data_IF_094492919582
#
_entry.id   IF_094492919582
#
_cell.length_a   1.000
_cell.length_b   1.000
_cell.length_c   1.000
_cell.angle_alpha   90.00
_cell.angle_beta   90.00
_cell.angle_gamma   90.00
#
_symmetry.space_group_name_H-M   'P 1'
#
loop_
_entity.id
_entity.type
_entity.pdbx_description
1 polymer ?
#
# COMPACT_ATOMS: atom_id res chain seq x y z
N UNK A 1 -2.82 51.58 -29.69
CA UNK A 1 -2.94 50.26 -29.43
C UNK A 1 -1.99 49.43 -29.44
N UNK A 2 -2.48 47.97 -28.93
CA UNK A 2 -2.03 47.35 -28.36
C UNK A 2 -0.16 47.23 -27.58
N UNK A 3 -0.53 47.18 -26.59
CA UNK A 3 -0.38 46.19 -25.41
C UNK A 3 0.26 44.51 -25.91
N UNK A 4 0.87 44.05 -25.29
CA UNK A 4 1.66 43.09 -25.30
C UNK A 4 2.92 42.69 -24.31
N UNK A 5 2.19 42.48 -22.91
CA UNK A 5 3.04 42.19 -21.47
C UNK A 5 3.61 40.99 -22.09
N UNK A 6 5.02 39.97 -21.98
CA UNK A 6 5.54 39.00 -22.00
C UNK A 6 5.65 38.47 -20.49
N UNK A 7 3.96 38.03 -19.69
CA UNK A 7 4.17 37.65 -18.52
C UNK A 7 5.44 36.73 -18.19
N UNK A 8 5.86 36.71 -16.93
CA UNK A 8 7.42 36.03 -16.88
C UNK A 8 6.10 35.38 -16.26
N UNK A 9 6.31 33.82 -16.38
CA UNK A 9 5.65 32.57 -15.52
C UNK A 9 6.67 32.73 -14.36
N UNK A 10 5.76 32.89 -13.15
CA UNK A 10 6.35 32.43 -11.99
C UNK A 10 6.24 31.29 -11.64
N UNK A 11 7.22 30.46 -11.69
CA UNK A 11 7.14 28.84 -11.11
C UNK A 11 7.83 29.15 -9.92
N UNK A 12 6.67 29.33 -9.04
CA UNK A 12 6.76 28.80 -7.35
C UNK A 12 7.40 27.39 -7.23
N UNK A 13 8.70 27.36 -6.45
CA UNK A 13 9.11 25.87 -6.24
C UNK A 13 8.34 24.88 -5.44
N UNK A 14 7.01 25.21 -4.62
CA UNK A 14 6.56 24.93 -3.77
C UNK A 14 5.01 24.21 -4.98
N UNK A 15 5.17 23.86 -6.16
CA UNK A 15 3.99 23.62 -7.02
C UNK A 15 4.64 22.22 -7.42
N UNK A 16 5.61 21.57 -6.83
CA UNK A 16 6.00 19.96 -7.39
C UNK A 16 4.98 19.13 -6.52
N UNK A 17 4.03 18.34 -7.56
CA UNK A 17 3.17 17.67 -7.28
C UNK A 17 3.82 16.84 -6.30
N UNK A 18 3.16 16.69 -4.59
CA UNK A 18 3.24 15.99 -3.60
C UNK A 18 3.41 14.96 -3.83
N UNK A 19 4.61 14.30 -3.63
CA UNK A 19 4.90 12.80 -4.01
C UNK A 19 4.52 11.94 -2.91
N UNK A 20 2.70 11.37 -3.73
CA UNK A 20 1.92 10.88 -2.19
C UNK A 20 2.27 9.94 -2.36
N UNK A 21 2.56 8.51 -1.48
CA UNK A 21 3.22 7.06 -1.16
C UNK A 21 1.73 6.39 -0.66
N UNK A 22 0.61 5.25 -0.71
CA UNK A 22 -0.32 4.87 -0.50
C UNK A 22 0.09 3.27 -0.18
N UNK A 23 -0.33 3.03 1.44
CA UNK A 23 0.14 1.79 1.20
C UNK A 23 -1.10 1.11 2.15
N UNK A 24 -1.33 0.15 1.96
CA UNK A 24 -2.55 -0.72 2.51
C UNK A 24 -1.98 -1.31 3.19
N UNK A 25 -2.53 -1.52 4.90
CA UNK A 25 -1.74 -2.82 6.09
C UNK A 25 -3.22 -3.09 6.47
N UNK A 26 -3.13 -4.70 6.66
CA UNK A 26 -3.77 -5.32 7.04
C UNK A 26 -3.65 -6.13 8.67
N UNK A 27 -2.26 -5.34 9.06
CA UNK A 27 -1.67 -5.88 9.96
C UNK A 27 -1.27 -5.10 11.76
N UNK A 28 -0.30 -5.47 12.04
CA UNK A 28 0.89 -4.96 12.80
C UNK A 28 1.02 -3.44 12.73
N UNK A 29 0.87 -2.92 11.40
CA UNK A 29 1.00 -2.04 11.10
C UNK A 29 -0.26 -0.93 11.08
N UNK A 30 -1.45 -1.35 11.46
CA UNK A 30 -2.80 -0.83 11.63
C UNK A 30 -2.42 -0.16 13.31
N UNK A 31 -3.32 0.93 13.04
CA UNK A 31 -4.03 1.47 14.40
C UNK A 31 -3.99 0.78 15.24
N UNK A 32 -3.28 1.64 16.73
CA UNK A 32 -3.83 0.15 17.88
C UNK A 32 -2.96 -0.81 17.79
N UNK A 33 -1.58 -1.01 16.76
CA UNK A 33 -0.62 -2.36 17.03
C UNK A 33 0.40 -1.91 17.23
N UNK A 34 1.27 -2.53 17.85
CA UNK A 34 2.61 -1.96 18.09
C UNK A 34 4.26 -1.49 17.15
N UNK A 35 3.50 -1.75 15.89
CA UNK A 35 4.28 -1.28 15.20
C UNK A 35 3.67 0.43 14.46
N UNK A 36 2.40 0.75 14.34
CA UNK A 36 1.92 1.83 13.92
C UNK A 36 3.07 3.30 14.47
N UNK A 37 3.13 3.09 16.11
CA UNK A 37 3.06 4.50 16.30
C UNK A 37 4.99 4.53 15.92
N UNK A 38 5.76 3.61 15.64
CA UNK A 38 6.78 3.99 14.98
C UNK A 38 7.22 3.81 13.61
N UNK A 39 6.17 3.35 12.63
CA UNK A 39 6.23 3.72 11.44
C UNK A 39 5.24 4.10 10.56
N UNK A 40 3.96 4.25 11.25
CA UNK A 40 2.80 5.40 10.67
C UNK A 40 2.45 6.43 11.44
N UNK A 41 2.78 7.26 12.26
CA UNK A 41 2.71 8.03 13.21
C UNK A 41 3.20 9.69 12.61
N UNK A 42 3.86 9.54 11.51
CA UNK A 42 3.97 10.69 10.31
C UNK A 42 3.08 10.55 9.08
N UNK A 43 2.07 9.58 9.11
CA UNK A 43 1.26 9.45 7.69
C UNK A 43 0.94 11.08 7.77
N UNK A 44 0.37 11.19 6.85
CA UNK A 44 -0.65 12.14 6.69
C UNK A 44 -2.41 11.84 7.11
N UNK A 45 -2.34 10.69 6.66
CA UNK A 45 -3.92 10.36 7.04
C UNK A 45 -3.53 8.57 7.04
N UNK A 46 -4.94 7.77 7.71
CA UNK A 46 -4.48 6.45 7.95
C UNK A 46 -6.46 6.56 7.80
N UNK A 47 -6.81 5.79 6.70
CA UNK A 47 -8.54 5.26 6.32
C UNK A 47 -9.06 3.99 6.33
N UNK A 48 -9.78 3.25 6.84
CA UNK A 48 -10.51 2.46 6.59
C UNK A 48 -10.84 1.86 5.46
N UNK A 49 -9.86 0.58 4.75
CA UNK A 49 -10.28 0.11 3.23
C UNK A 49 -10.00 -1.39 3.45
N UNK A 50 -10.28 -1.79 2.22
CA UNK A 50 -10.49 -3.09 2.02
C UNK A 50 -9.64 -3.85 0.21
N UNK A 51 -8.78 -4.58 0.38
CA UNK A 51 -8.37 -5.22 -0.48
C UNK A 51 -9.25 -6.77 -0.90
N UNK A 52 -9.07 -7.47 -2.18
CA UNK A 52 -9.09 -8.70 -2.08
C UNK A 52 -7.93 -9.61 -1.84
N UNK A 53 -8.60 -10.63 -1.21
CA UNK A 53 -7.24 -11.48 -1.08
C UNK A 53 -7.37 -12.45 0.43
N UNK A 54 -6.53 -13.60 0.56
CA UNK A 54 -6.99 -14.14 1.66
C UNK A 54 -6.18 -13.94 3.08
N UNK A 55 -6.51 -13.85 4.09
CA UNK A 55 -5.70 -13.58 5.07
C UNK A 55 -5.50 -14.59 5.64
N UNK A 56 -4.41 -14.49 6.64
CA UNK A 56 -3.96 -15.96 7.47
C UNK A 56 -3.04 -15.37 8.65
N UNK A 57 -3.55 -16.22 9.63
CA UNK A 57 -3.09 -16.05 10.89
C UNK A 57 -1.59 -17.30 10.59
N UNK A 58 -0.29 -16.60 10.90
CA UNK A 58 0.60 -17.67 10.57
C UNK A 58 0.95 -18.36 12.10
N UNK A 59 1.43 -19.14 11.99
CA UNK A 59 1.74 -19.70 13.58
C UNK A 59 3.15 -19.09 14.16
N UNK A 60 3.59 -18.53 13.43
CA UNK A 60 5.01 -17.04 13.70
C UNK A 60 3.67 -16.21 14.78
N UNK A 61 2.71 -15.86 14.78
CA UNK A 61 2.44 -14.88 15.68
C UNK A 61 1.77 -13.81 14.84
N UNK A 62 1.83 -13.40 13.44
CA UNK A 62 1.60 -12.41 12.73
C UNK A 62 0.76 -12.53 11.49
N UNK A 63 0.19 -12.07 10.44
CA UNK A 63 -0.88 -12.21 9.64
C UNK A 63 0.02 -11.84 7.84
N UNK A 64 -0.53 -13.63 7.49
CA UNK A 64 -0.18 -13.13 5.88
C UNK A 64 -1.35 -12.79 4.85
N UNK A 65 -1.19 -11.57 4.01
CA UNK A 65 -1.85 -11.47 2.83
C UNK A 65 -1.69 -12.52 1.90
N UNK A 66 -2.76 -13.36 1.01
CA UNK A 66 -2.05 -13.71 -0.16
C UNK A 66 -3.10 -12.82 -1.08
N UNK A 67 -2.78 -12.12 -2.55
CA UNK A 67 -3.59 -11.28 -3.39
C UNK A 67 -3.63 -12.23 -4.69
N UNK A 68 -4.82 -11.88 -5.11
CA UNK A 68 -4.84 -12.73 -6.78
C UNK A 68 -4.01 -11.89 -7.65
N UNK A 69 -2.84 -12.81 -8.06
CA UNK A 69 -2.00 -12.52 -9.19
C UNK A 69 -2.02 -11.92 -10.42
N UNK A 70 -3.00 -12.21 -10.83
CA UNK A 70 -4.10 -11.10 -11.79
C UNK A 70 -4.27 -10.17 -11.39
N UNK A 71 -4.28 -9.74 -10.19
CA UNK A 71 -4.92 -8.05 -10.07
C UNK A 71 -3.89 -7.64 -9.22
N UNK A 72 -2.53 -7.78 -9.57
CA UNK A 72 -1.50 -7.36 -9.47
C UNK A 72 -1.20 -6.10 -10.15
N UNK A 73 -1.05 -5.31 -9.94
CA UNK A 73 -0.97 -3.92 -10.86
C UNK A 73 0.66 -3.83 -11.28
N UNK A 74 1.50 -3.82 -10.58
CA UNK A 74 2.93 -3.49 -10.07
C UNK A 74 3.27 -3.98 -9.23
N UNK A 75 4.88 -4.52 -8.95
CA UNK A 75 5.56 -5.09 -7.96
C UNK A 75 6.03 -4.09 -8.04
N UNK A 76 6.84 -3.77 -6.51
CA UNK A 76 7.44 -3.01 -5.52
C UNK A 76 8.76 -2.66 -6.44
N UNK A 77 9.85 -1.84 -5.79
CA UNK A 77 10.65 -1.51 -5.99
C UNK A 77 12.29 -1.21 -5.32
N UNK A 78 13.51 -0.96 -5.27
CA UNK A 78 14.32 -0.44 -3.98
C UNK A 78 14.13 1.34 -4.09
N UNK A 79 13.22 1.80 -5.09
CA UNK A 79 13.24 2.76 -4.88
C UNK A 79 11.95 3.77 -4.65
N UNK A 80 12.06 3.96 -3.91
CA UNK A 80 10.54 4.80 -3.25
C UNK A 80 9.80 6.13 -4.11
N UNK A 81 10.62 6.37 -4.56
CA UNK A 81 10.22 7.77 -5.77
C UNK A 81 9.77 7.01 -6.73
N UNK A 82 10.18 6.14 -7.55
CA UNK A 82 10.02 5.09 -8.52
C UNK A 82 8.48 4.49 -8.59
N UNK A 83 8.18 3.94 -7.08
CA UNK A 83 6.68 3.51 -6.77
C UNK A 83 5.84 4.24 -6.72
N UNK A 84 6.30 5.72 -6.12
CA UNK A 84 5.07 6.51 -5.91
C UNK A 84 4.84 7.12 -7.39
N UNK A 85 5.75 7.02 -7.99
CA UNK A 85 5.22 7.84 -9.44
C UNK A 85 4.52 6.66 -10.02
N UNK A 86 5.05 5.34 -10.06
CA UNK A 86 4.04 4.43 -10.99
C UNK A 86 2.66 4.09 -10.27
N UNK A 87 2.15 4.32 -9.06
CA UNK A 87 1.23 4.24 -8.29
C UNK A 87 0.22 5.91 -8.68
N UNK A 88 1.11 7.12 -9.33
CA UNK A 88 0.14 8.40 -10.35
C UNK A 88 -0.54 7.27 -11.06
N UNK A 89 0.86 7.10 -12.03
CA UNK A 89 0.43 6.61 -13.27
C UNK A 89 -0.89 5.50 -13.83
N UNK A 90 -0.86 4.82 -12.82
CA UNK A 90 -1.94 3.61 -12.58
C UNK A 90 -3.26 4.64 -12.94
N UNK A 91 -3.46 5.56 -11.74
CA UNK A 91 -5.18 6.19 -12.01
C UNK A 91 -6.05 5.16 -11.02
N UNK A 92 -7.18 5.11 -11.53
CA UNK A 92 -7.87 4.39 -10.76
C UNK A 92 -8.43 3.28 -11.09
N UNK A 93 -8.33 2.54 -10.43
CA UNK A 93 -7.73 0.61 -10.79
C UNK A 93 -9.43 0.03 -10.59
N UNK A 94 -9.75 -0.70 -12.05
CA UNK A 94 -11.20 -1.57 -11.60
C UNK A 94 -10.77 -2.59 -9.82
N UNK A 95 -11.73 -2.12 -9.19
CA UNK A 95 -12.29 -2.86 -8.24
C UNK A 95 -13.50 -3.76 -7.84
N UNK A 96 -13.36 -4.82 -9.10
CA UNK A 96 -14.07 -5.85 -8.86
C UNK A 96 -13.52 -7.45 -8.15
N UNK A 97 -14.92 -7.97 -8.57
CA UNK A 97 -14.57 -9.40 -7.04
C UNK A 97 -13.97 -10.28 -8.37
N UNK A 98 -12.94 -10.84 -8.03
CA UNK A 98 -11.95 -12.00 -8.31
C UNK A 98 -12.65 -13.20 -8.66
N UNK A 99 -12.39 -13.94 -9.77
CA UNK A 99 -13.04 -15.00 -9.69
C UNK A 99 -12.26 -16.45 -8.95
N UNK A 100 -13.17 -17.20 -8.56
CA UNK A 100 -12.41 -18.05 -7.45
C UNK A 100 -12.93 -17.50 -6.08
N UNK A 101 -11.97 -18.36 -5.01
CA UNK A 101 -12.18 -18.11 -3.55
C UNK A 101 -11.33 -17.44 -3.01
N UNK A 102 -12.10 -15.48 -2.84
CA UNK A 102 -11.07 -14.55 -2.41
C UNK A 102 -12.20 -13.83 -2.07
N UNK A 103 -11.86 -13.26 -0.72
CA UNK A 103 -12.64 -12.48 0.30
C UNK A 103 -12.24 -10.99 0.47
N UNK A 104 -12.89 -10.23 0.97
CA UNK A 104 -12.73 -9.13 1.56
C UNK A 104 -11.69 -9.08 2.59
N UNK A 105 -10.22 -8.34 2.61
CA UNK A 105 -9.42 -7.98 3.63
C UNK A 105 -9.49 -6.38 3.78
N UNK A 106 -9.67 -6.75 5.69
CA UNK A 106 -10.22 -5.39 5.83
C UNK A 106 -8.62 -5.07 6.93
N UNK A 107 -8.68 -3.61 6.72
CA UNK A 107 -7.16 -3.15 6.74
C UNK A 107 -7.68 -1.35 6.78
N UNK A 108 -6.31 -0.83 6.98
CA UNK A 108 -6.30 1.00 6.49
C UNK A 108 -5.56 1.27 5.90
N UNK A 109 -5.67 2.52 4.71
CA UNK A 109 -4.63 2.69 3.80
C UNK A 109 -4.55 4.14 4.30
N UNK A 110 -2.62 4.21 4.38
CA UNK A 110 -2.28 4.91 5.30
C UNK A 110 -1.19 5.81 3.82
N UNK A 111 -1.17 7.21 4.09
CA UNK A 111 -1.19 8.12 3.25
C UNK A 111 0.04 8.42 3.51
N UNK A 112 1.40 8.34 3.10
CA UNK A 112 2.56 9.12 3.31
C UNK A 112 2.96 10.11 2.35
N UNK A 113 3.40 11.01 2.65
CA UNK A 113 3.89 12.26 1.89
C UNK A 113 5.70 12.41 1.66
N UNK A 114 6.58 11.73 2.39
CA UNK A 114 7.56 11.94 2.04
C UNK A 114 8.31 10.19 2.05
N UNK A 115 7.94 9.20 0.90
CA UNK A 115 8.41 8.26 0.51
C UNK A 115 9.67 8.00 0.67
N UNK A 116 10.71 8.74 0.69
CA UNK A 116 11.62 8.21 1.13
C UNK A 116 12.55 7.95 2.02
N UNK A 117 11.54 8.91 2.91
CA UNK A 117 11.90 9.07 4.75
C UNK A 117 10.84 7.69 5.00
N UNK A 118 9.81 7.66 4.73
CA UNK A 118 8.93 6.72 5.53
C UNK A 118 8.80 5.15 5.04
N UNK A 119 9.24 5.25 3.47
CA UNK A 119 9.07 3.87 3.30
C UNK A 119 10.27 2.56 3.38
N UNK A 120 11.36 3.11 3.16
CA UNK A 120 12.11 2.16 4.13
C UNK A 120 12.50 1.45 5.03
N UNK A 121 12.08 2.03 6.03
CA UNK A 121 11.79 1.39 7.46
C UNK A 121 10.42 0.33 7.37
N UNK A 122 9.71 0.42 6.78
CA UNK A 122 8.90 -0.96 6.76
C UNK A 122 9.79 -1.95 5.62
N UNK A 123 10.06 -1.66 4.38
CA UNK A 123 10.59 -2.52 4.23
C UNK A 123 11.48 -3.51 4.79
N UNK A 124 12.07 -3.04 6.13
CA UNK A 124 13.31 -3.70 6.32
C UNK A 124 12.52 -4.38 7.62
N UNK A 125 11.25 -3.78 7.77
CA UNK A 125 10.30 -4.59 8.81
C UNK A 125 9.50 -5.51 8.60
N UNK A 126 9.45 -5.59 7.38
CA UNK A 126 8.37 -6.66 5.97
C UNK A 126 9.41 -7.61 5.50
N UNK A 127 10.82 -7.49 5.90
CA UNK A 127 11.99 -8.24 4.83
C UNK A 127 12.36 -8.00 3.45
N UNK A 128 11.81 -7.20 2.95
CA UNK A 128 11.18 -6.82 1.68
C UNK A 128 12.47 -5.99 0.81
N UNK A 129 13.25 -7.36 0.06
CA UNK A 129 14.41 -7.10 -0.83
C UNK A 129 14.07 -7.22 -2.25
N UNK A 130 13.98 -6.03 -3.11
CA UNK A 130 13.77 -6.45 -4.32
C UNK A 130 15.15 -6.84 -5.13
N UNK A 131 14.77 -8.16 -5.89
CA UNK A 131 15.46 -9.00 -6.48
C UNK A 131 16.42 -9.91 -5.18
N UNK A 132 15.79 -10.11 -4.33
CA UNK A 132 16.11 -11.20 -3.30
C UNK A 132 15.21 -11.93 -2.68
N UNK A 133 15.52 -13.13 -1.70
CA UNK A 133 14.62 -13.93 -1.52
C UNK A 133 13.83 -12.49 -0.49
N UNK A 134 12.51 -13.08 -0.11
CA UNK A 134 11.87 -11.73 0.64
C UNK A 134 10.38 -12.66 0.78
N UNK A 135 10.25 -13.20 2.63
CA UNK A 135 9.16 -13.66 2.49
C UNK A 135 7.70 -13.00 2.18
N UNK A 136 7.65 -11.23 2.53
CA UNK A 136 6.91 -10.25 2.04
C UNK A 136 7.26 -9.83 1.02
N UNK A 137 6.10 -9.54 0.05
CA UNK A 137 6.89 -8.87 -1.30
C UNK A 137 5.96 -7.51 -1.54
N UNK A 138 6.58 -6.80 -1.68
CA UNK A 138 5.63 -5.22 -2.28
C UNK A 138 4.96 -5.37 -3.27
N UNK A 139 3.69 -5.41 -3.74
CA UNK A 139 3.41 -5.14 -4.68
C UNK A 139 1.89 -4.10 -4.70
N UNK A 140 1.16 -3.58 -5.71
CA UNK A 140 0.18 -2.50 -6.28
C UNK A 140 -0.91 -3.15 -6.40
N UNK A 141 -1.69 -3.09 -5.52
CA UNK A 141 -3.59 -3.63 -6.02
C UNK A 141 -4.34 -2.71 -5.99
N UNK A 142 -5.88 -3.21 -6.72
CA UNK A 142 -6.53 -2.01 -5.85
C UNK A 142 -7.15 -1.98 -4.71
N UNK A 143 -7.74 -0.78 -4.12
CA UNK A 143 -7.72 -1.28 -2.72
C UNK A 143 -8.61 -0.31 -2.67
N UNK A 144 -10.40 -0.44 -1.98
CA UNK A 144 -11.40 0.07 -1.87
C UNK A 144 -11.25 0.99 -0.74
N UNK A 145 -11.18 2.60 -0.92
CA UNK A 145 -10.92 3.32 0.26
C UNK A 145 -12.89 4.26 0.60
N UNK A 146 -13.58 4.11 1.53
CA UNK A 146 -14.83 4.37 1.09
C UNK A 146 -15.38 3.88 0.02
N UNK A 147 -15.85 5.00 -0.87
CA UNK A 147 -16.48 4.25 -2.25
C UNK A 147 -15.71 4.28 -3.54
N UNK A 148 -14.24 5.05 -3.17
CA UNK A 148 -13.52 4.92 -3.74
C UNK A 148 -12.21 3.89 -4.51
N UNK A 149 -12.15 3.31 -5.33
CA UNK A 149 -10.69 2.69 -5.92
C UNK A 149 -9.58 3.07 -5.91
N UNK A 150 -8.36 2.98 -5.19
CA UNK A 150 -7.72 3.93 -5.27
C UNK A 150 -6.22 2.55 -5.45
N UNK A 151 -5.05 2.90 -6.06
CA UNK A 151 -3.94 2.08 -6.26
C UNK A 151 -3.09 2.52 -5.13
N UNK A 152 -2.90 0.94 -4.31
CA UNK A 152 -2.32 0.99 -3.19
C UNK A 152 -1.40 -0.07 -3.08
N UNK A 153 0.36 0.67 -2.88
CA UNK A 153 1.20 -0.88 -2.01
C UNK A 153 0.29 -1.60 -0.99
N UNK A 154 0.92 -3.03 -0.75
CA UNK A 154 0.82 -3.62 0.25
C UNK A 154 2.06 -4.88 -0.07
N UNK A 155 1.99 -5.59 1.43
CA UNK A 155 3.20 -6.54 1.36
C UNK A 155 2.05 -7.88 1.37
N UNK A 156 2.57 -8.69 0.62
CA UNK A 156 2.10 -9.89 0.37
C UNK A 156 3.14 -10.71 0.72
N UNK A 157 2.67 -12.07 0.71
CA UNK A 157 3.20 -13.48 0.33
C UNK A 157 2.33 -14.65 -0.39
N UNK A 158 3.67 -14.90 -1.31
CA UNK A 158 3.39 -15.30 -2.28
C UNK A 158 3.03 -17.25 -2.03
N UNK A 159 3.51 -17.40 -0.91
CA UNK A 159 3.56 -18.91 -0.81
C UNK A 159 3.30 -18.63 0.66
N UNK A 160 2.17 -19.68 1.46
CA UNK A 160 1.74 -19.70 2.68
C UNK A 160 2.03 -20.84 2.78
N UNK A 161 2.72 -21.57 3.78
CA UNK A 161 2.75 -23.17 3.88
C UNK A 161 2.03 -23.39 5.63
N UNK A 162 2.38 -22.30 6.20
CA UNK A 162 2.20 -22.43 7.65
C UNK A 162 1.55 -21.40 8.27
N UNK A 163 -0.20 -21.34 8.09
CA UNK A 163 -1.10 -20.83 9.00
C UNK A 163 -2.30 -21.41 8.64
N UNK A 164 -3.05 -20.73 9.85
CA UNK A 164 -4.63 -20.89 9.45
C UNK A 164 -5.54 -19.65 8.50
N UNK A 165 -6.33 -19.90 7.76
CA UNK A 165 -7.02 -18.59 7.26
C UNK A 165 -8.18 -18.48 7.82
N UNK A 166 -8.41 -16.82 7.60
CA UNK A 166 -9.33 -16.04 8.49
C UNK A 166 -10.56 -15.73 7.68
N UNK A 167 -11.67 -15.84 7.78
CA UNK A 167 -12.82 -16.12 6.81
C UNK A 167 -13.21 -14.08 6.98
N UNK A 168 -13.39 -14.39 8.06
CA UNK A 168 -13.50 -13.38 8.49
C UNK A 168 -13.09 -11.73 7.66
N UNK A 169 -11.74 -12.27 7.03
CA UNK A 169 -10.92 -11.11 6.16
C UNK A 169 -10.02 -9.67 7.50
N UNK A 170 -10.38 -9.99 8.92
CA UNK A 170 -9.95 -9.18 9.59
C UNK A 170 -9.15 -10.19 10.59
N UNK A 171 -8.13 -9.32 10.44
CA UNK A 171 -6.80 -9.69 11.25
C UNK A 171 -6.83 -8.84 12.96
N UNK A 172 -7.29 -9.62 14.27
CA UNK A 172 -7.17 -9.35 15.49
C UNK A 172 -6.11 -9.68 16.26
N UNK A 173 -5.62 -8.71 17.15
CA UNK A 173 -4.54 -8.98 18.08
C UNK A 173 -5.22 -10.31 18.90
N UNK A 174 -4.26 -11.25 18.50
CA UNK A 174 -4.32 -12.64 19.66
C UNK A 174 -4.32 -12.03 21.09
#
# INVERSE_FOLDING_TARGET
MNIGESSKLNTNPEDSPETILRLFVYGTLKRGYWNHQRFCAQARSTEPAVVWGRLYHLHAGFPALEVPEGLILARGTADPLADARRQQEIGTPRFGRPTGDWDLIYGELVTFTAPQRDLPPIDRLEGFRPGGHSMYQRVMVAVLCGRTSIPAWTYWMPCIDNGTRLDTGVWHRA
#
